data_IF_200898168036
#
_entry.id   IF_200898168036
#
_cell.length_a   1.000
_cell.length_b   1.000
_cell.length_c   1.000
_cell.angle_alpha   90.00
_cell.angle_beta   90.00
_cell.angle_gamma   90.00
#
_symmetry.space_group_name_H-M   'P 1'
#
loop_
_entity.id
_entity.type
_entity.pdbx_description
1 polymer ?
#
# COMPACT_ATOMS: atom_id res chain seq x y z
N UNK A 1 -34.93 -9.75 -59.64
CA UNK A 1 -33.68 -9.86 -59.46
C UNK A 1 -32.51 -9.07 -58.91
N UNK A 2 -32.40 -8.38 -58.56
CA UNK A 2 -32.25 -9.00 -56.69
C UNK A 2 -32.11 -8.06 -55.35
N UNK A 3 -32.25 -8.01 -54.49
CA UNK A 3 -32.44 -7.14 -53.22
C UNK A 3 -31.07 -6.94 -52.55
N UNK A 4 -31.17 -6.03 -51.96
CA UNK A 4 -30.34 -6.20 -50.37
C UNK A 4 -30.74 -4.39 -49.94
N UNK A 5 -31.87 -5.59 -49.11
CA UNK A 5 -32.48 -3.76 -47.84
C UNK A 5 -31.66 -3.97 -47.01
N UNK A 6 -30.91 -3.48 -46.22
CA UNK A 6 -30.81 -3.35 -44.55
C UNK A 6 -31.05 -1.73 -44.42
N UNK A 7 -32.16 -1.13 -43.88
CA UNK A 7 -31.73 -0.74 -42.97
C UNK A 7 -31.83 -1.00 -41.25
N UNK A 8 -30.96 -0.45 -40.35
CA UNK A 8 -30.99 -0.77 -39.25
C UNK A 8 -30.00 -0.01 -38.46
N UNK A 9 -29.82 0.88 -37.88
CA UNK A 9 -29.19 1.49 -36.74
C UNK A 9 -27.95 1.26 -36.47
N UNK A 10 -27.23 2.30 -35.84
CA UNK A 10 -27.05 3.04 -34.67
C UNK A 10 -26.48 4.63 -34.85
N UNK A 11 -27.85 5.46 -35.00
CA UNK A 11 -27.49 6.92 -34.26
C UNK A 11 -28.69 7.12 -32.95
N UNK A 12 -27.36 7.26 -32.00
CA UNK A 12 -27.88 7.81 -30.43
C UNK A 12 -26.64 7.30 -29.71
N UNK A 13 -26.29 8.21 -28.84
CA UNK A 13 -25.49 9.46 -29.26
C UNK A 13 -24.49 10.21 -28.11
N UNK A 14 -23.33 10.82 -28.80
CA UNK A 14 -22.24 10.94 -27.71
C UNK A 14 -22.94 12.10 -26.30
N UNK A 15 -23.87 11.69 -26.11
CA UNK A 15 -24.14 12.35 -24.86
C UNK A 15 -24.16 11.23 -23.40
N UNK A 16 -23.70 10.24 -23.55
CA UNK A 16 -23.27 9.34 -22.36
C UNK A 16 -21.79 9.65 -22.13
N UNK A 17 -21.15 9.59 -23.07
CA UNK A 17 -19.53 10.03 -22.55
C UNK A 17 -19.30 11.09 -22.24
N UNK A 18 -20.18 12.14 -22.73
CA UNK A 18 -20.00 13.47 -22.12
C UNK A 18 -20.39 13.43 -20.60
N UNK A 19 -21.40 13.10 -20.28
CA UNK A 19 -21.99 12.94 -19.19
C UNK A 19 -21.05 12.58 -18.05
N UNK A 20 -20.66 11.03 -17.94
CA UNK A 20 -19.32 10.38 -17.66
C UNK A 20 -18.27 11.21 -17.49
N UNK A 21 -17.94 12.01 -18.43
CA UNK A 21 -16.44 12.91 -18.42
C UNK A 21 -17.03 14.03 -17.43
N UNK A 22 -17.93 14.75 -17.18
CA UNK A 22 -18.32 15.39 -16.45
C UNK A 22 -18.58 14.92 -15.07
N UNK A 23 -19.17 13.90 -14.87
CA UNK A 23 -19.39 13.72 -13.47
C UNK A 23 -17.80 13.16 -12.73
N UNK A 24 -17.13 12.20 -13.78
CA UNK A 24 -15.01 12.25 -13.74
C UNK A 24 -14.73 13.35 -13.52
N UNK A 25 -14.91 14.20 -13.79
CA UNK A 25 -13.81 15.68 -13.37
C UNK A 25 -14.65 15.91 -12.51
N UNK A 26 -16.03 16.31 -12.25
CA UNK A 26 -16.60 16.47 -10.90
C UNK A 26 -16.02 15.81 -9.17
N UNK A 27 -15.92 14.18 -9.85
CA UNK A 27 -15.28 13.76 -8.71
C UNK A 27 -13.99 14.14 -8.47
N UNK A 28 -12.52 14.39 -9.26
CA UNK A 28 -11.89 14.69 -9.06
C UNK A 28 -11.59 16.61 -9.08
N UNK A 29 -12.12 17.16 -8.98
CA UNK A 29 -12.50 18.68 -8.77
C UNK A 29 -13.11 18.37 -7.13
N UNK A 30 -13.77 17.16 -6.85
CA UNK A 30 -14.05 17.45 -4.99
C UNK A 30 -12.91 16.25 -4.53
N UNK A 31 -12.26 15.52 -4.87
CA UNK A 31 -10.84 15.04 -4.48
C UNK A 31 -10.03 16.03 -3.76
N UNK A 32 -9.67 16.22 -5.54
CA UNK A 32 -8.14 17.48 -5.00
C UNK A 32 -8.64 18.68 -4.02
N UNK A 33 -9.83 19.54 -3.80
CA UNK A 33 -10.33 20.51 -3.24
C UNK A 33 -10.44 19.69 -1.64
N UNK A 34 -10.68 18.46 -1.42
CA UNK A 34 -10.61 18.35 -0.05
C UNK A 34 -9.15 17.55 0.55
N UNK A 35 -8.37 17.64 -0.07
CA UNK A 35 -6.88 17.01 0.09
C UNK A 35 -7.36 15.27 0.47
N UNK A 36 -8.30 14.77 -0.48
CA UNK A 36 -8.21 13.11 -1.19
C UNK A 36 -7.82 12.63 -2.07
N UNK A 37 -7.02 11.03 -1.69
CA UNK A 37 -7.02 10.93 -2.92
C UNK A 37 -7.77 10.60 -4.13
N UNK A 38 -6.44 10.93 -4.85
CA UNK A 38 -7.11 11.14 -6.93
C UNK A 38 -6.09 10.41 -7.61
N UNK A 39 -6.93 8.81 -7.75
CA UNK A 39 -6.57 8.18 -9.12
C UNK A 39 -7.34 8.06 -10.05
N UNK A 40 -7.24 7.18 -10.91
CA UNK A 40 -7.90 7.43 -12.21
C UNK A 40 -8.82 5.91 -11.43
N UNK A 41 -8.27 4.91 -11.34
CA UNK A 41 -8.97 3.72 -10.70
C UNK A 41 -10.27 4.15 -9.70
N UNK A 42 -9.60 4.95 -8.72
CA UNK A 42 -10.65 5.36 -7.60
C UNK A 42 -11.49 6.18 -8.55
N UNK A 43 -11.43 7.25 -9.06
CA UNK A 43 -12.23 8.27 -9.59
C UNK A 43 -13.37 7.44 -10.67
N UNK A 44 -12.61 6.29 -11.22
CA UNK A 44 -13.65 5.41 -12.00
C UNK A 44 -14.79 4.59 -10.93
N UNK A 45 -14.10 3.85 -9.72
CA UNK A 45 -14.78 3.10 -8.95
C UNK A 45 -16.30 4.31 -8.30
N UNK A 46 -15.50 5.02 -7.90
CA UNK A 46 -16.55 6.44 -7.50
C UNK A 46 -17.85 6.42 -8.38
N UNK A 47 -17.55 6.95 -9.77
CA UNK A 47 -17.96 6.93 -10.58
C UNK A 47 -19.31 6.03 -11.06
N UNK A 48 -18.71 4.36 -11.27
CA UNK A 48 -19.24 3.58 -11.27
C UNK A 48 -20.08 3.13 -10.30
N UNK A 49 -20.06 3.44 -8.87
CA UNK A 49 -20.88 3.49 -7.60
C UNK A 49 -22.05 4.57 -7.64
N UNK A 50 -21.80 5.85 -8.04
CA UNK A 50 -22.55 6.72 -8.06
C UNK A 50 -23.59 6.53 -9.32
N UNK A 51 -23.07 6.02 -10.87
CA UNK A 51 -23.62 5.67 -11.96
C UNK A 51 -25.27 3.91 -11.12
N UNK A 52 -24.15 3.35 -10.32
CA UNK A 52 -25.17 2.30 -10.02
C UNK A 52 -26.05 3.07 -9.12
N UNK A 53 -26.18 4.15 -8.33
CA UNK A 53 -27.10 4.31 -7.50
C UNK A 53 -28.16 5.02 -8.11
N UNK A 54 -27.73 6.06 -9.33
CA UNK A 54 -28.36 6.88 -10.06
C UNK A 54 -29.30 5.71 -10.71
N UNK A 55 -28.74 4.67 -10.84
CA UNK A 55 -29.37 3.80 -11.98
C UNK A 55 -30.62 2.72 -11.47
N UNK A 56 -30.46 2.72 -9.55
CA UNK A 56 -30.98 2.20 -9.08
C UNK A 56 -32.41 2.95 -8.79
N UNK A 57 -32.41 4.67 -8.67
CA UNK A 57 -33.15 5.56 -8.50
C UNK A 57 -33.96 5.82 -9.46
N UNK A 58 -33.79 5.63 -10.44
CA UNK A 58 -34.24 5.76 -11.73
C UNK A 58 -35.52 4.62 -11.78
N UNK A 59 -34.85 3.13 -11.72
CA UNK A 59 -35.36 2.15 -11.96
C UNK A 59 -36.86 2.28 -10.58
N UNK A 60 -36.53 3.09 -9.22
CA UNK A 60 -37.23 3.16 -8.59
C UNK A 60 -38.49 4.25 -8.76
N UNK A 61 -38.03 5.36 -9.54
CA UNK A 61 -39.15 6.32 -9.90
C UNK A 61 -39.83 5.53 -11.11
N UNK A 62 -39.26 4.89 -12.01
CA UNK A 62 -39.99 4.42 -12.65
C UNK A 62 -41.42 2.96 -12.37
N UNK A 63 -40.84 2.42 -11.53
CA UNK A 63 -41.70 1.31 -10.36
C UNK A 63 -42.76 2.39 -10.12
N UNK A 64 -42.74 3.50 -9.10
CA UNK A 64 -43.66 4.76 -8.86
C UNK A 64 -44.80 4.98 -10.03
N UNK A 65 -44.09 5.14 -11.04
CA UNK A 65 -45.00 5.87 -12.42
C UNK A 65 -46.17 4.59 -12.44
N UNK A 66 -45.06 3.48 -12.68
CA UNK A 66 -46.20 2.23 -12.88
C UNK A 66 -47.15 2.06 -11.93
N UNK A 67 -47.50 2.28 -10.92
CA UNK A 67 -48.16 2.16 -10.29
C UNK A 67 -48.88 3.46 -9.93
N UNK A 68 -48.79 4.40 -10.94
CA UNK A 68 -50.15 5.24 -10.95
C UNK A 68 -49.73 6.69 -10.32
N UNK A 69 -48.54 6.94 -10.02
CA UNK A 69 -47.66 8.09 -9.50
C UNK A 69 -47.36 9.49 -10.98
N UNK A 70 -47.14 10.42 -11.02
CA UNK A 70 -47.33 10.77 -12.00
C UNK A 70 -45.53 11.22 -11.89
N UNK A 71 -45.01 11.40 -13.35
CA UNK A 71 -43.79 11.15 -13.45
C UNK A 71 -43.18 12.60 -12.69
N UNK A 72 -43.65 13.64 -12.86
CA UNK A 72 -42.72 14.72 -12.05
C UNK A 72 -43.20 14.19 -10.38
N UNK A 73 -44.38 14.27 -9.88
CA UNK A 73 -44.28 13.76 -8.21
C UNK A 73 -43.26 12.70 -7.71
N UNK A 74 -42.89 11.43 -9.21
CA UNK A 74 -42.24 10.85 -8.81
C UNK A 74 -40.80 11.43 -8.59
N UNK A 75 -40.54 11.65 -9.61
CA UNK A 75 -38.63 12.13 -9.41
C UNK A 75 -38.62 13.16 -8.63
N UNK A 76 -39.43 13.91 -8.57
CA UNK A 76 -39.33 14.97 -7.43
C UNK A 76 -39.37 14.56 -5.94
N UNK A 77 -39.84 13.48 -5.49
CA UNK A 77 -40.10 13.27 -4.47
C UNK A 77 -38.87 11.55 -4.01
N UNK A 78 -38.34 11.23 -5.11
CA UNK A 78 -37.51 10.49 -5.04
C UNK A 78 -35.95 10.75 -5.32
N UNK A 79 -35.30 11.90 -5.15
CA UNK A 79 -34.07 12.30 -5.44
C UNK A 79 -32.67 11.37 -4.54
N UNK A 80 -31.97 11.73 -4.93
CA UNK A 80 -31.09 10.77 -3.87
C UNK A 80 -29.88 12.18 -2.78
N UNK A 81 -29.84 11.55 -1.71
CA UNK A 81 -30.03 12.62 -0.31
C UNK A 81 -28.25 12.99 -0.83
N UNK A 82 -28.38 14.61 -0.96
CA UNK A 82 -26.40 14.94 -0.72
C UNK A 82 -25.49 14.34 -0.19
N UNK A 83 -26.28 13.64 1.48
CA UNK A 83 -25.37 13.27 2.12
C UNK A 83 -24.50 11.70 1.68
N UNK A 84 -25.40 10.69 1.02
CA UNK A 84 -25.30 9.55 0.35
C UNK A 84 -24.32 9.93 -0.62
N UNK A 85 -24.37 10.81 -1.38
CA UNK A 85 -23.59 11.03 -2.68
C UNK A 85 -22.21 11.60 -1.79
N UNK A 86 -21.55 12.42 -0.77
CA UNK A 86 -20.88 12.79 -0.02
C UNK A 86 -19.89 11.74 0.69
N UNK A 87 -20.55 10.52 1.36
CA UNK A 87 -20.41 8.96 1.97
C UNK A 87 -19.66 8.62 1.18
N UNK A 88 -20.08 8.26 -0.64
CA UNK A 88 -19.39 7.87 -1.90
C UNK A 88 -17.83 7.95 -1.81
N UNK A 89 -18.35 9.88 -2.30
CA UNK A 89 -17.12 11.01 -2.42
C UNK A 89 -15.85 10.67 -0.99
N UNK A 90 -16.06 10.55 0.21
CA UNK A 90 -15.26 10.64 1.08
C UNK A 90 -15.08 8.45 1.57
N UNK A 91 -15.69 7.69 1.16
CA UNK A 91 -15.40 6.84 1.28
C UNK A 91 -14.23 6.00 0.53
N UNK A 92 -13.60 5.68 1.70
CA UNK A 92 -11.93 5.14 0.91
C UNK A 92 -12.30 3.04 0.36
N UNK A 93 -12.45 2.90 -1.26
CA UNK A 93 -12.76 1.63 -1.52
C UNK A 93 -11.63 0.67 -1.31
N UNK A 94 -10.38 0.61 -0.66
CA UNK A 94 -9.74 0.16 -0.37
C UNK A 94 -9.13 -0.84 -1.46
N UNK A 95 -8.75 0.24 -2.44
CA UNK A 95 -8.20 -0.39 -3.76
C UNK A 95 -7.09 -0.52 -3.54
N UNK A 96 -6.85 -1.92 -3.24
CA UNK A 96 -5.68 -2.28 -2.78
C UNK A 96 -4.53 -3.15 -4.23
N UNK A 97 -5.15 -2.90 -5.74
CA UNK A 97 -4.69 -3.12 -6.46
C UNK A 97 -4.42 -1.81 -7.48
N UNK A 98 -4.91 -1.15 -7.04
CA UNK A 98 -4.31 0.80 -7.68
C UNK A 98 -2.47 0.96 -7.03
N UNK A 99 -1.57 0.34 -7.57
CA UNK A 99 -0.59 1.05 -6.90
C UNK A 99 -0.50 2.34 -6.65
N UNK A 100 -0.65 3.45 -7.80
CA UNK A 100 -0.69 4.74 -7.61
C UNK A 100 -1.64 5.13 -6.38
N UNK A 101 -2.64 4.57 -6.07
CA UNK A 101 -3.26 4.90 -4.94
C UNK A 101 -2.85 4.62 -3.52
N UNK A 102 -2.60 3.33 -3.41
CA UNK A 102 -2.03 2.71 -1.90
C UNK A 102 -0.14 3.52 -2.01
N UNK A 103 0.70 3.97 -3.35
CA UNK A 103 1.85 4.22 -2.82
C UNK A 103 1.52 5.94 -2.38
N UNK A 104 0.42 6.60 -3.23
CA UNK A 104 -0.15 7.90 -2.46
C UNK A 104 -0.42 7.95 -0.95
N UNK A 105 -1.32 6.67 -0.43
CA UNK A 105 -1.68 6.17 0.74
C UNK A 105 -0.48 6.47 1.58
N UNK A 106 0.43 5.19 1.28
CA UNK A 106 1.61 5.43 1.98
C UNK A 106 2.60 6.60 2.71
N UNK A 107 2.76 7.52 1.29
CA UNK A 107 3.40 8.72 1.39
C UNK A 107 2.52 9.90 2.77
N UNK A 108 1.14 9.48 2.67
CA UNK A 108 0.89 10.55 3.39
C UNK A 108 0.44 9.96 5.27
N UNK A 109 0.58 8.29 5.28
CA UNK A 109 0.65 7.91 6.36
C UNK A 109 1.85 7.90 6.74
N UNK A 110 2.97 8.03 6.19
CA UNK A 110 4.19 8.58 6.66
C UNK A 110 4.54 10.14 7.25
N UNK A 111 4.08 10.96 6.67
CA UNK A 111 3.27 12.32 6.91
C UNK A 111 2.71 12.83 8.07
N UNK A 112 1.87 11.74 7.86
CA UNK A 112 0.59 12.04 9.18
C UNK A 112 1.75 11.76 10.50
N UNK A 113 2.09 10.41 10.52
CA UNK A 113 3.01 9.69 11.57
C UNK A 113 4.77 10.90 11.97
N UNK A 114 4.86 11.17 10.95
CA UNK A 114 5.76 12.20 11.16
C UNK A 114 5.72 13.31 12.44
N UNK A 115 4.71 13.89 11.60
CA UNK A 115 3.64 15.26 12.11
C UNK A 115 2.98 14.89 13.78
N UNK A 116 1.82 14.04 13.41
CA UNK A 116 1.37 13.70 14.94
C UNK A 116 2.46 12.73 15.74
N UNK A 117 3.17 11.78 15.59
CA UNK A 117 4.07 10.79 16.12
C UNK A 117 5.18 11.27 17.12
N UNK A 118 6.13 11.87 15.95
CA UNK A 118 7.32 12.78 16.02
C UNK A 118 7.06 14.06 16.62
N UNK A 119 6.65 14.81 16.04
CA UNK A 119 6.41 16.20 16.12
C UNK A 119 5.76 16.59 17.35
N UNK A 120 4.46 15.80 17.36
CA UNK A 120 3.66 16.24 18.99
C UNK A 120 4.04 15.44 20.08
N UNK A 121 4.90 14.53 20.40
CA UNK A 121 5.41 13.88 21.36
C UNK A 121 7.06 14.44 21.37
N UNK A 122 7.43 15.71 21.76
CA UNK A 122 9.02 15.97 21.18
C UNK A 122 9.58 16.14 21.97
N UNK A 123 8.56 15.72 23.52
CA UNK A 123 9.67 15.52 24.96
C UNK A 123 10.70 14.14 25.06
N UNK A 124 10.03 13.23 23.70
CA UNK A 124 10.38 12.12 23.90
C UNK A 124 11.85 11.84 22.53
N UNK A 125 11.61 12.66 22.22
CA UNK A 125 12.78 12.70 20.83
C UNK A 125 13.76 14.02 21.42
N UNK A 126 15.31 13.60 20.67
CA UNK A 126 15.71 14.75 20.18
C UNK A 126 15.59 15.35 19.13
N UNK A 127 16.19 16.71 19.11
CA UNK A 127 16.83 17.39 18.12
C UNK A 127 17.08 16.69 16.40
N UNK A 128 17.95 15.62 17.44
CA UNK A 128 19.07 14.98 16.36
C UNK A 128 18.28 13.78 15.72
N UNK A 129 17.20 13.02 16.51
CA UNK A 129 16.41 12.16 16.10
C UNK A 129 15.33 12.31 15.20
N UNK A 130 14.83 13.76 15.67
CA UNK A 130 13.74 14.06 14.61
C UNK A 130 13.71 14.72 13.13
N UNK A 131 15.17 14.94 13.21
CA UNK A 131 16.28 15.36 12.30
C UNK A 131 16.43 14.26 11.76
N UNK A 132 17.03 13.20 11.92
CA UNK A 132 17.42 12.04 11.11
C UNK A 132 15.84 10.76 10.92
N UNK A 133 14.69 10.90 11.58
CA UNK A 133 13.96 10.54 11.04
C UNK A 133 12.57 11.43 9.64
N UNK A 134 13.06 12.75 9.74
CA UNK A 134 12.68 13.82 8.78
C UNK A 134 13.76 13.10 7.42
N UNK A 135 14.73 12.92 7.47
CA UNK A 135 15.94 12.60 6.55
C UNK A 135 15.27 11.65 5.93
N UNK A 136 14.96 10.32 6.57
CA UNK A 136 14.33 9.30 6.03
C UNK A 136 13.13 9.12 5.35
N UNK A 137 12.29 10.11 6.19
CA UNK A 137 11.13 10.80 5.25
C UNK A 137 10.99 11.04 3.83
N UNK A 138 12.04 12.12 3.89
CA UNK A 138 12.09 12.83 2.69
C UNK A 138 12.57 12.20 1.97
N UNK A 139 13.40 11.05 2.23
CA UNK A 139 14.07 9.81 0.87
C UNK A 139 12.60 9.20 0.54
N UNK A 140 11.94 8.85 1.45
CA UNK A 140 11.09 7.38 0.92
C UNK A 140 9.94 8.62 0.69
N UNK A 141 9.89 9.49 0.82
CA UNK A 141 9.00 10.43 0.16
C UNK A 141 9.00 11.09 -1.67
N UNK A 142 10.32 10.87 -1.71
CA UNK A 142 10.84 11.18 -3.15
C UNK A 142 11.11 9.64 -3.93
N UNK A 143 10.83 8.79 -3.45
CA UNK A 143 10.88 7.15 -4.08
C UNK A 143 9.65 7.40 -5.16
N UNK A 144 9.49 6.91 -6.42
CA UNK A 144 8.76 6.75 -7.17
C UNK A 144 8.05 5.31 -6.62
N UNK A 145 6.58 5.26 -7.37
CA UNK A 145 5.63 4.06 -6.75
C UNK A 145 6.48 2.67 -6.73
N UNK A 146 7.34 2.02 -7.60
CA UNK A 146 7.85 0.76 -7.30
C UNK A 146 8.97 0.51 -6.19
N UNK A 147 9.53 1.83 -6.19
CA UNK A 147 10.24 1.73 -4.61
C UNK A 147 9.99 1.76 -3.67
N UNK A 148 8.64 2.60 -3.48
CA UNK A 148 7.53 2.79 -2.19
C UNK A 148 6.84 0.73 -1.90
N UNK A 149 7.02 0.47 -2.64
CA UNK A 149 6.31 -0.86 -3.02
C UNK A 149 7.14 -1.70 -2.36
N UNK A 150 8.65 -1.61 -2.40
CA UNK A 150 9.62 -2.10 -1.64
C UNK A 150 9.66 -1.73 -0.33
N UNK A 151 9.46 -0.76 0.08
CA UNK A 151 9.50 -0.15 1.33
C UNK A 151 8.33 -0.60 2.04
N UNK A 152 6.74 -0.29 1.41
CA UNK A 152 5.99 -1.29 1.75
C UNK A 152 6.09 -2.71 2.27
N UNK A 153 6.72 -2.98 1.31
CA UNK A 153 7.03 -5.11 1.88
C UNK A 153 8.17 -5.19 2.99
N UNK A 154 9.24 -4.11 3.22
CA UNK A 154 10.08 -4.53 4.12
C UNK A 154 9.66 -3.78 5.40
N UNK A 155 8.74 -2.34 5.50
CA UNK A 155 8.28 -2.43 6.75
C UNK A 155 7.37 -3.59 7.47
N UNK A 156 6.14 -4.08 6.64
CA UNK A 156 5.69 -5.32 6.63
C UNK A 156 5.87 -6.64 5.92
N UNK A 157 6.27 -7.60 6.26
CA UNK A 157 6.91 -8.58 5.28
C UNK A 157 5.50 -9.85 4.72
N UNK A 158 4.35 -9.25 4.67
CA UNK A 158 3.17 -10.01 3.99
C UNK A 158 3.04 -9.43 3.02
N UNK A 159 2.41 -9.36 1.99
CA UNK A 159 2.36 -8.82 0.26
C UNK A 159 0.53 -8.30 0.52
N UNK A 160 0.03 -8.83 1.51
CA UNK A 160 -1.46 -8.66 1.44
C UNK A 160 -2.21 -7.51 2.22
N UNK A 161 -1.46 -6.79 3.28
CA UNK A 161 -1.14 -6.18 4.41
C UNK A 161 -1.33 -4.72 4.23
N UNK A 162 -2.33 -3.95 4.49
CA UNK A 162 -2.50 -2.40 4.54
C UNK A 162 -1.10 -2.36 5.64
N UNK A 163 -0.45 -0.81 5.95
CA UNK A 163 0.54 -0.40 6.61
C UNK A 163 -0.20 0.45 7.20
N UNK A 164 -0.24 0.56 8.64
CA UNK A 164 -0.93 1.15 9.97
C UNK A 164 0.15 2.33 10.51
N UNK A 165 -0.86 3.14 11.36
CA UNK A 165 -0.12 4.02 11.64
C UNK A 165 0.92 3.39 12.83
N UNK A 166 0.55 2.38 13.66
CA UNK A 166 1.26 1.84 14.46
C UNK A 166 2.75 1.10 13.89
N UNK A 167 2.27 1.22 12.35
CA UNK A 167 3.54 0.43 11.77
C UNK A 167 5.10 0.97 11.05
N UNK A 168 4.14 2.08 11.00
CA UNK A 168 4.81 3.42 10.76
C UNK A 168 5.59 3.81 12.25
N UNK A 169 4.76 4.08 12.99
CA UNK A 169 5.49 4.42 14.49
C UNK A 169 6.74 3.47 15.11
N UNK A 170 6.55 2.31 14.98
CA UNK A 170 7.60 1.26 15.16
C UNK A 170 8.92 1.38 14.43
N UNK A 171 8.41 1.62 13.26
CA UNK A 171 9.90 2.00 12.01
C UNK A 171 10.30 2.87 12.62
N UNK A 172 9.77 4.20 13.15
CA UNK A 172 10.50 5.50 13.18
C UNK A 172 10.96 5.20 14.75
N UNK A 173 10.59 4.47 15.65
CA UNK A 173 11.36 3.97 17.16
C UNK A 173 12.78 3.24 16.43
N UNK A 174 12.42 2.03 16.09
CA UNK A 174 13.90 1.50 15.50
C UNK A 174 14.88 2.59 14.93
N UNK A 175 14.30 3.41 14.23
CA UNK A 175 14.98 4.87 13.26
C UNK A 175 15.95 5.33 14.51
N UNK A 176 14.95 6.03 15.24
CA UNK A 176 15.48 7.07 15.79
C UNK A 176 16.13 6.39 17.40
N UNK A 177 15.90 5.07 17.64
CA UNK A 177 16.63 4.44 19.37
C UNK A 177 18.45 4.04 18.62
N UNK A 178 18.19 3.76 17.41
CA UNK A 178 19.98 3.21 16.89
C UNK A 178 20.63 4.83 16.53
N UNK A 179 21.93 4.53 17.22
CA UNK A 179 22.69 6.05 16.74
C UNK A 179 23.53 5.80 15.48
N UNK A 180 23.57 4.77 15.19
CA UNK A 180 24.28 4.77 13.82
C UNK A 180 23.89 5.08 12.71
N UNK A 181 24.83 5.97 11.82
CA UNK A 181 24.17 6.35 10.38
C UNK A 181 23.62 5.58 9.81
N UNK A 182 22.15 5.64 9.59
CA UNK A 182 21.04 5.70 8.19
C UNK A 182 21.72 5.61 7.18
N UNK A 183 21.58 4.72 6.10
CA UNK A 183 22.19 4.51 4.93
C UNK A 183 20.83 4.68 3.77
N UNK A 184 20.94 5.71 3.06
CA UNK A 184 19.87 6.56 2.31
C UNK A 184 19.92 6.14 1.06
N UNK A 185 20.60 4.72 0.81
CA UNK A 185 20.29 4.15 -0.60
C UNK A 185 19.26 3.29 -1.11
N UNK A 186 18.44 3.22 -1.94
CA UNK A 186 17.14 1.98 -2.20
C UNK A 186 16.68 2.53 -0.74
N UNK A 187 16.22 1.01 0.02
CA UNK A 187 15.59 1.10 1.77
C UNK A 187 16.54 1.58 2.22
N UNK A 188 15.72 2.60 3.17
CA UNK A 188 16.64 2.71 4.57
C UNK A 188 17.23 1.69 5.52
N UNK A 189 19.12 2.11 5.45
CA UNK A 189 19.19 0.62 6.28
C UNK A 189 20.21 0.97 7.23
N UNK A 190 20.72 0.45 8.15
CA UNK A 190 21.88 0.12 8.43
C UNK A 190 23.21 -0.60 8.18
N UNK A 191 24.09 -0.45 7.96
CA UNK A 191 25.10 -1.10 7.16
C UNK A 191 26.80 -1.43 8.43
N UNK A 192 27.30 -2.18 8.24
CA UNK A 192 28.51 -2.60 8.96
C UNK A 192 29.53 -3.91 8.84
N UNK A 193 30.28 -3.84 8.18
CA UNK A 193 31.46 -4.89 8.26
C UNK A 193 30.95 -5.92 6.81
N UNK A 194 30.00 -5.56 5.73
CA UNK A 194 29.06 -6.00 4.53
C UNK A 194 27.93 -6.63 4.94
N UNK A 195 27.18 -6.51 6.04
CA UNK A 195 25.98 -6.72 7.04
C UNK A 195 24.76 -5.36 6.50
N UNK A 196 23.92 -5.89 6.35
CA UNK A 196 22.40 -4.83 6.32
C UNK A 196 21.78 -5.30 7.04
N UNK A 197 21.22 -4.31 7.60
CA UNK A 197 20.16 -4.07 9.01
C UNK A 197 19.06 -3.16 8.35
N UNK A 198 17.86 -4.06 8.39
CA UNK A 198 16.55 -3.48 7.93
C UNK A 198 15.77 -3.17 9.03
N UNK A 199 15.48 -1.79 8.92
CA UNK A 199 13.84 -1.57 10.23
C UNK A 199 13.11 -2.37 9.72
N UNK A 200 12.46 -3.02 10.82
CA UNK A 200 10.60 -3.18 10.39
C UNK A 200 9.87 -2.76 10.87
N UNK A 201 8.54 -3.27 10.96
CA UNK A 201 7.47 -2.93 11.56
C UNK A 201 7.44 -4.40 12.70
N UNK A 202 7.89 -4.93 12.42
CA UNK A 202 8.23 -6.62 13.03
C UNK A 202 7.78 -6.30 15.25
N UNK A 203 6.50 -6.99 15.31
CA UNK A 203 6.54 -6.76 16.91
C UNK A 203 6.26 -8.86 17.19
N UNK A 204 7.58 -9.01 17.35
CA UNK A 204 7.48 -10.20 17.66
C UNK A 204 7.91 -10.95 19.24
N UNK A 205 6.99 -12.03 19.91
CA UNK A 205 7.71 -12.68 21.14
C UNK A 205 8.19 -13.68 21.05
N UNK A 206 9.08 -14.51 22.10
CA UNK A 206 9.80 -15.44 21.82
C UNK A 206 8.83 -16.89 21.35
N UNK A 207 7.53 -16.43 22.52
CA UNK A 207 6.50 -17.47 22.65
C UNK A 207 5.27 -17.63 20.67
N UNK A 208 6.02 -16.83 19.88
CA UNK A 208 5.23 -16.56 18.83
C UNK A 208 6.47 -16.68 17.70
N UNK A 209 7.79 -16.78 18.15
CA UNK A 209 8.48 -16.94 17.00
C UNK A 209 8.55 -18.27 15.99
N UNK A 210 8.30 -19.60 16.71
CA UNK A 210 7.90 -20.36 15.62
C UNK A 210 6.26 -20.05 14.43
N UNK A 211 5.90 -19.52 15.30
CA UNK A 211 4.46 -19.30 14.13
C UNK A 211 5.14 -18.36 13.45
N UNK A 212 6.03 -17.51 13.87
CA UNK A 212 6.75 -15.99 12.76
C UNK A 212 7.28 -16.86 11.55
N UNK A 213 8.33 -17.62 12.10
CA UNK A 213 9.21 -18.34 11.16
C UNK A 213 8.46 -18.90 9.80
N UNK A 214 7.13 -19.70 10.60
CA UNK A 214 6.18 -20.55 9.65
C UNK A 214 6.20 -19.71 8.21
N UNK A 215 5.60 -18.69 8.80
CA UNK A 215 4.42 -17.79 8.10
C UNK A 215 5.61 -16.83 6.99
N UNK A 216 6.34 -16.57 7.41
CA UNK A 216 7.68 -16.10 6.64
C UNK A 216 7.92 -16.67 5.60
N UNK A 217 8.04 -18.15 5.90
CA UNK A 217 8.51 -19.41 4.95
C UNK A 217 7.44 -19.72 3.76
N UNK A 218 6.27 -19.47 4.25
CA UNK A 218 5.17 -19.33 3.53
C UNK A 218 5.04 -17.87 2.09
N UNK A 219 5.11 -16.65 2.76
CA UNK A 219 5.14 -15.93 2.17
C UNK A 219 6.25 -15.76 0.91
N UNK A 220 7.43 -16.02 1.35
CA UNK A 220 8.89 -16.60 0.64
C UNK A 220 8.43 -17.22 -0.56
N UNK A 221 7.69 -18.01 -0.14
CA UNK A 221 6.77 -18.85 -1.73
C UNK A 221 6.32 -18.26 -2.83
N UNK A 222 5.38 -17.32 -2.24
CA UNK A 222 4.17 -16.27 -3.47
C UNK A 222 4.89 -14.83 -3.33
N UNK A 223 5.85 -14.23 -2.47
CA UNK A 223 5.91 -13.33 -2.57
C UNK A 223 7.72 -12.64 -3.36
N UNK A 224 7.86 -12.81 -4.64
CA UNK A 224 9.35 -12.55 -5.00
C UNK A 224 9.74 -11.01 -4.48
N UNK A 225 9.19 -10.19 -4.62
CA UNK A 225 9.29 -9.20 -3.88
C UNK A 225 10.06 -9.17 -2.64
N UNK A 226 9.80 -9.91 -1.73
CA UNK A 226 10.42 -10.17 -0.66
C UNK A 226 11.50 -11.14 -0.33
N UNK A 227 11.55 -11.85 -1.34
CA UNK A 227 12.61 -12.60 -2.07
C UNK A 227 13.38 -11.56 -1.92
N UNK A 228 13.47 -11.06 -3.12
CA UNK A 228 14.95 -10.04 -3.37
C UNK A 228 15.00 -9.07 -1.87
N UNK A 229 14.19 -8.57 -1.79
CA UNK A 229 14.81 -7.65 0.18
C UNK A 229 15.17 -9.02 0.94
N UNK A 230 15.32 -9.94 0.78
CA UNK A 230 15.41 -10.31 2.40
C UNK A 230 16.99 -11.10 1.93
N UNK A 231 17.11 -11.16 0.16
CA UNK A 231 18.37 -11.44 -0.32
C UNK A 231 19.40 -10.70 -0.12
N UNK A 232 19.12 -8.98 0.00
CA UNK A 232 19.89 -7.97 0.03
C UNK A 232 20.07 -7.69 1.18
N UNK A 233 19.07 -7.84 2.14
CA UNK A 233 18.89 -7.25 3.23
C UNK A 233 18.54 -8.38 4.47
N UNK A 234 19.85 -8.90 5.14
CA UNK A 234 19.38 -10.24 5.55
C UNK A 234 18.92 -10.45 6.83
N UNK A 235 19.11 -9.37 7.80
CA UNK A 235 19.53 -9.00 9.37
C UNK A 235 18.04 -7.97 9.14
N UNK A 236 16.92 -8.59 10.10
CA UNK A 236 15.78 -7.57 10.07
C UNK A 236 15.71 -6.99 11.86
N UNK A 237 15.08 -5.70 11.89
CA UNK A 237 14.95 -5.23 13.10
C UNK A 237 13.99 -5.30 13.79
N UNK A 238 13.57 -6.28 14.66
CA UNK A 238 12.42 -5.71 15.19
C UNK A 238 11.94 -4.35 16.18
N UNK A 239 10.73 -3.70 15.87
CA UNK A 239 10.48 -2.76 17.04
C UNK A 239 9.52 -3.40 18.43
N UNK A 240 10.36 -4.35 18.73
CA UNK A 240 9.60 -5.49 19.56
C UNK A 240 10.27 -5.30 20.66
N UNK A 241 9.58 -5.85 21.89
CA UNK A 241 10.36 -6.05 23.19
C UNK A 241 11.92 -6.84 23.35
N UNK A 242 12.21 -7.19 24.16
CA UNK A 242 13.93 -8.07 23.83
C UNK A 242 13.75 -10.00 23.67
N UNK A 243 13.68 -10.04 22.56
CA UNK A 243 13.49 -11.30 22.39
C UNK A 243 14.65 -11.98 21.88
N UNK A 244 14.95 -13.03 21.82
CA UNK A 244 16.32 -14.01 21.18
C UNK A 244 16.28 -13.67 20.17
N UNK A 245 17.31 -14.17 19.20
CA UNK A 245 17.90 -14.12 17.90
C UNK A 245 17.05 -15.00 17.14
N UNK A 246 16.10 -14.99 16.27
CA UNK A 246 15.47 -15.80 15.52
C UNK A 246 16.12 -15.97 13.95
N UNK A 247 16.73 -17.04 13.66
CA UNK A 247 17.37 -17.60 12.56
C UNK A 247 16.09 -18.49 11.54
N UNK A 248 16.47 -17.86 10.19
CA UNK A 248 15.17 -18.43 9.16
C UNK A 248 16.06 -18.58 8.07
N UNK A 249 16.14 -20.16 8.01
CA UNK A 249 16.90 -20.49 7.32
C UNK A 249 15.80 -21.16 5.79
N UNK A 250 15.61 -20.20 4.64
CA UNK A 250 14.16 -20.69 4.18
C UNK A 250 15.38 -21.24 2.18
N UNK A 251 14.81 -22.42 1.73
CA UNK A 251 14.95 -22.63 0.30
C UNK A 251 14.23 -21.94 -0.67
N UNK A 252 14.64 -21.23 -1.81
CA UNK A 252 13.53 -20.61 -2.56
C UNK A 252 14.18 -21.00 -4.13
N UNK A 253 13.39 -21.15 -4.96
CA UNK A 253 13.54 -21.60 -6.27
C UNK A 253 13.71 -19.92 -7.44
N UNK A 254 13.00 -19.16 -6.48
CA UNK A 254 13.00 -18.01 -7.36
C UNK A 254 14.50 -17.00 -6.96
N UNK A 255 14.99 -17.17 -6.54
CA UNK A 255 16.44 -16.60 -6.72
C UNK A 255 17.22 -16.95 -7.73
N UNK A 256 17.36 -18.15 -8.56
CA UNK A 256 17.80 -19.08 -9.37
C UNK A 256 17.39 -18.36 -10.67
N UNK A 257 16.22 -17.94 -11.14
CA UNK A 257 15.41 -17.18 -12.01
C UNK A 257 16.21 -16.41 -12.93
N UNK A 258 17.13 -15.90 -12.55
CA UNK A 258 18.38 -14.81 -13.10
C UNK A 258 19.15 -15.42 -14.44
N UNK A 259 18.42 -15.27 -15.92
CA UNK A 259 18.90 -15.52 -16.84
C UNK A 259 19.40 -16.91 -17.15
N UNK A 260 18.62 -18.11 -16.92
CA UNK A 260 19.41 -19.50 -17.76
C UNK A 260 17.81 -20.20 -18.63
N UNK A 261 18.49 -19.98 -20.06
CA UNK A 261 17.13 -20.76 -20.80
C UNK A 261 16.49 -21.51 -21.07
N UNK A 262 14.88 -21.87 -20.48
CA UNK A 262 14.49 -22.95 -20.10
C UNK A 262 14.82 -24.37 -21.07
N UNK A 263 15.53 -24.41 -21.31
CA UNK A 263 15.68 -25.60 -22.22
C UNK A 263 16.64 -26.24 -21.79
N UNK A 264 17.48 -26.11 -20.12
CA UNK A 264 19.07 -26.39 -19.93
C UNK A 264 19.13 -26.61 -18.92
N UNK A 265 18.08 -25.95 -17.81
CA UNK A 265 18.18 -26.10 -16.09
C UNK A 265 18.00 -27.75 -15.89
N UNK A 266 18.55 -28.99 -15.90
CA UNK A 266 18.61 -29.79 -15.00
C UNK A 266 19.18 -30.05 -13.86
N UNK A 267 20.05 -28.67 -13.20
CA UNK A 267 20.46 -28.64 -11.51
C UNK A 267 19.69 -27.13 -11.08
N UNK A 268 18.67 -27.57 -10.76
CA UNK A 268 17.96 -26.36 -9.50
C UNK A 268 18.91 -26.14 -8.17
N UNK A 269 19.56 -25.19 -8.18
CA UNK A 269 20.64 -24.64 -6.94
C UNK A 269 19.30 -24.00 -6.33
N UNK A 270 19.06 -24.53 -5.16
CA UNK A 270 18.31 -24.67 -3.86
C UNK A 270 19.31 -23.38 -3.34
N UNK A 271 19.63 -21.79 -3.41
CA UNK A 271 20.05 -21.01 -2.67
C UNK A 271 19.08 -20.48 -1.20
N UNK A 272 20.21 -20.83 -0.03
CA UNK A 272 19.34 -20.70 0.90
C UNK A 272 19.15 -19.11 1.48
N UNK A 273 18.27 -18.38 2.02
CA UNK A 273 18.27 -17.27 2.35
C UNK A 273 18.07 -17.66 3.99
N UNK A 274 19.77 -17.64 4.99
CA UNK A 274 19.94 -16.87 5.82
C UNK A 274 19.29 -15.22 6.38
N UNK A 275 18.20 -15.52 6.99
CA UNK A 275 17.50 -14.11 7.63
C UNK A 275 17.34 -14.31 8.86
N UNK A 276 18.01 -13.13 9.12
CA UNK A 276 18.20 -13.24 11.25
C UNK A 276 17.49 -11.90 11.53
N UNK A 277 16.30 -12.47 12.32
CA UNK A 277 15.74 -11.28 13.05
C UNK A 277 16.18 -10.83 14.64
N UNK A 278 16.14 -9.40 14.80
CA UNK A 278 17.06 -8.97 15.91
C UNK A 278 16.04 -8.02 16.69
N UNK A 279 16.28 -7.53 17.96
CA UNK A 279 15.55 -6.55 18.37
C UNK A 279 16.51 -5.51 18.43
N UNK A 280 16.03 -4.35 18.20
CA UNK A 280 16.57 -2.96 18.36
C UNK A 280 17.58 -2.93 19.56
N UNK A 281 17.90 -3.28 20.60
CA UNK A 281 18.96 -3.02 21.47
C UNK A 281 20.29 -4.20 21.08
N UNK A 282 20.00 -5.37 20.82
CA UNK A 282 20.49 -6.22 19.99
C UNK A 282 21.59 -5.25 18.70
N UNK A 283 20.36 -4.90 18.01
CA UNK A 283 21.07 -4.12 16.41
C UNK A 283 22.16 -2.79 16.99
N UNK A 284 21.51 -2.05 18.40
CA UNK A 284 22.11 -0.45 18.65
C UNK A 284 23.41 -1.47 18.85
N UNK A 285 23.58 -2.69 19.82
CA UNK A 285 25.04 -3.00 20.42
C UNK A 285 25.91 -3.19 18.79
N UNK A 286 25.34 -4.14 18.32
CA UNK A 286 26.37 -4.84 16.85
C UNK A 286 26.89 -3.91 16.40
N UNK A 287 25.70 -2.78 16.13
CA UNK A 287 26.56 -1.11 15.52
C UNK A 287 27.65 -0.73 15.71
N UNK A 288 27.01 -0.24 17.08
CA UNK A 288 28.37 0.82 17.89
C UNK A 288 29.25 0.21 18.40
N UNK A 289 29.36 -1.11 18.88
CA UNK A 289 30.45 -1.63 19.33
C UNK A 289 31.62 -1.73 18.31
N UNK A 290 32.79 -0.75 18.17
CA UNK A 290 34.09 -0.85 17.55
C UNK A 290 35.28 -1.57 18.41
#
# INVERSE_FOLDING_TARGET
>A
MDSFNASILFETPPKLDRIERVIKEKIEEYLNKNSLENSLLLVEQKYHYLSEMITSKVIEIHSLIHRGTSQNRAAYENTIESDLILEILITDFNLVQDLPYEMRRLRNLFADTLENYVCESNEYFTIQQIGLFNEVFKHIYKMDDADLEYIKQSIRLSSSDQIRNDDVSTYAEIITDISANIVLVDLPHYSKDSKKYLPTALKLQDRRAESFKAKLIEQLRSNNLLVKILYEYNILISGSEVHKNIEINAYNDSVTRITIDENKAENHILKELPVKVICTPIAQSELNNA
#
